data_IF_705875972690
#
_entry.id   IF_705875972690
#
_cell.length_a   1.000
_cell.length_b   1.000
_cell.length_c   1.000
_cell.angle_alpha   90.00
_cell.angle_beta   90.00
_cell.angle_gamma   90.00
#
_symmetry.space_group_name_H-M   'P 1'
#
loop_
_entity.id
_entity.type
_entity.pdbx_description
1 polymer ?
#
# COMPACT_ATOMS: atom_id res chain seq x y z
N UNK A 1 -0.68 37.08 -13.31
CA UNK A 1 -0.39 36.23 -12.55
C UNK A 1 -0.76 35.23 -13.29
N UNK A 2 0.74 34.51 -12.97
CA UNK A 2 1.03 32.98 -13.89
C UNK A 2 0.12 31.70 -13.20
N UNK A 3 -1.37 31.45 -13.63
CA UNK A 3 -1.66 29.98 -13.45
C UNK A 3 -0.88 29.06 -13.33
N UNK A 4 -0.48 28.43 -12.69
CA UNK A 4 0.26 26.99 -12.11
C UNK A 4 -0.10 26.05 -13.10
N UNK A 5 0.59 25.71 -14.12
CA UNK A 5 0.41 24.96 -15.28
C UNK A 5 1.68 23.90 -14.78
N UNK A 6 1.59 23.65 -13.42
CA UNK A 6 2.54 22.37 -13.16
C UNK A 6 1.87 21.19 -13.61
N UNK A 7 2.13 20.47 -15.22
CA UNK A 7 1.94 19.45 -15.69
C UNK A 7 1.98 18.36 -14.32
N UNK A 8 1.24 17.95 -13.78
CA UNK A 8 1.07 17.07 -12.60
C UNK A 8 1.38 15.50 -13.73
N UNK A 9 2.30 14.91 -13.84
CA UNK A 9 2.85 13.48 -14.45
C UNK A 9 1.64 13.11 -13.95
N UNK A 10 0.99 12.25 -14.75
CA UNK A 10 -0.15 11.28 -14.87
C UNK A 10 0.33 9.91 -14.05
N UNK A 11 0.16 9.48 -12.64
CA UNK A 11 0.89 8.75 -12.47
C UNK A 11 0.03 7.01 -12.91
N UNK A 12 0.85 6.39 -13.42
CA UNK A 12 0.26 4.84 -13.92
C UNK A 12 0.11 4.43 -13.02
N UNK A 13 -1.12 3.47 -12.32
CA UNK A 13 -1.07 2.44 -11.71
C UNK A 13 -0.55 1.37 -12.44
N UNK A 14 0.26 0.37 -11.67
CA UNK A 14 0.38 -1.22 -12.52
C UNK A 14 -0.40 -2.27 -12.16
N UNK A 15 -1.58 -2.38 -11.16
CA UNK A 15 -2.66 -2.82 -10.47
C UNK A 15 -3.85 -1.86 -10.80
N UNK A 16 -4.93 -2.80 -11.51
CA UNK A 16 -6.29 -2.44 -11.26
C UNK A 16 -7.22 -3.13 -10.00
N UNK A 17 -8.35 -2.24 -9.81
CA UNK A 17 -9.44 -2.81 -8.71
C UNK A 17 -9.63 -4.41 -9.14
N UNK A 18 -9.68 -5.33 -8.25
CA UNK A 18 -10.00 -6.34 -8.52
C UNK A 18 -9.21 -7.28 -8.79
N UNK A 19 -7.84 -7.01 -9.08
CA UNK A 19 -6.01 -7.67 -9.52
C UNK A 19 -5.70 -8.38 -8.45
N UNK A 20 -5.03 -9.87 -8.43
CA UNK A 20 -4.62 -10.49 -7.24
C UNK A 20 -3.12 -10.41 -7.36
N UNK A 21 -2.99 -9.80 -6.32
CA UNK A 21 -1.41 -9.22 -6.18
C UNK A 21 -0.45 -9.85 -4.70
N UNK A 22 0.49 -10.61 -4.88
CA UNK A 22 1.48 -10.87 -3.65
C UNK A 22 1.81 -9.84 -2.74
N UNK A 23 1.59 -9.94 -1.67
CA UNK A 23 2.70 -9.20 -1.00
C UNK A 23 4.14 -9.99 -1.20
N UNK A 24 5.37 -9.12 -1.07
CA UNK A 24 6.71 -9.63 -1.77
C UNK A 24 7.05 -9.90 -0.30
N UNK A 25 8.13 -11.31 -0.16
CA UNK A 25 9.14 -11.19 0.67
C UNK A 25 9.41 -10.53 1.61
N UNK A 26 10.18 -10.68 2.94
CA UNK A 26 10.11 -9.86 3.95
C UNK A 26 11.53 -9.05 3.48
N UNK A 27 12.44 -10.10 2.91
CA UNK A 27 13.85 -9.64 2.49
C UNK A 27 13.88 -8.81 1.46
N UNK A 28 12.98 -8.94 0.21
CA UNK A 28 12.73 -7.90 -0.74
C UNK A 28 12.15 -6.55 -0.20
N UNK A 29 11.28 -6.25 0.35
CA UNK A 29 10.59 -5.11 1.03
C UNK A 29 11.72 -4.83 1.79
N UNK A 30 12.66 -5.24 2.79
CA UNK A 30 13.35 -4.92 3.56
C UNK A 30 14.56 -3.95 2.79
N UNK A 31 14.98 -4.73 1.78
CA UNK A 31 16.22 -3.87 0.45
C UNK A 31 15.36 -2.31 0.08
N UNK A 32 14.26 -1.88 0.56
CA UNK A 32 13.06 -0.75 -0.39
C UNK A 32 13.24 0.31 0.89
N UNK A 33 13.51 -0.61 1.80
CA UNK A 33 13.34 0.69 2.99
C UNK A 33 14.51 1.63 3.53
N UNK A 34 14.16 2.95 3.80
CA UNK A 34 14.78 3.46 4.65
C UNK A 34 15.07 3.39 6.16
N UNK A 35 15.72 4.29 6.95
CA UNK A 35 16.01 4.22 8.42
C UNK A 35 14.76 4.31 9.01
N UNK A 36 13.64 5.07 8.50
CA UNK A 36 12.55 5.60 8.98
C UNK A 36 11.25 4.36 8.57
N UNK A 37 11.52 3.00 7.83
CA UNK A 37 10.82 2.43 7.49
C UNK A 37 9.97 3.03 6.14
N UNK A 38 10.67 3.88 5.77
CA UNK A 38 9.53 4.31 4.01
C UNK A 38 10.42 3.77 3.06
N UNK A 39 9.15 4.08 1.99
CA UNK A 39 10.08 4.24 0.90
C UNK A 39 9.27 5.02 0.51
N UNK A 40 10.14 5.62 -0.62
CA UNK A 40 9.44 6.82 -1.59
C UNK A 40 7.88 7.99 -0.65
N UNK A 41 7.94 7.93 1.26
CA UNK A 41 7.39 8.51 2.11
C UNK A 41 6.38 7.64 2.28
N UNK A 42 6.13 6.30 1.46
CA UNK A 42 5.01 5.32 1.87
C UNK A 42 5.47 4.50 3.42
N UNK A 43 4.92 4.46 4.44
CA UNK A 43 5.55 3.80 5.26
C UNK A 43 5.36 2.11 5.71
N UNK A 44 6.27 1.77 6.03
CA UNK A 44 6.09 0.29 6.06
C UNK A 44 5.31 0.04 7.72
N UNK A 45 4.52 -0.52 8.14
CA UNK A 45 4.20 -0.86 9.46
C UNK A 45 4.87 -1.84 9.92
N UNK A 46 4.80 -2.24 10.93
CA UNK A 46 5.01 -3.62 11.76
C UNK A 46 4.55 -4.39 11.56
N UNK A 47 3.40 -4.46 11.59
CA UNK A 47 2.27 -5.29 11.65
C UNK A 47 1.87 -6.00 10.00
N UNK A 48 2.57 -4.97 8.77
CA UNK A 48 2.55 -5.07 7.34
C UNK A 48 3.26 -6.41 7.03
N UNK A 49 4.47 -6.75 8.03
CA UNK A 49 5.61 -8.10 7.76
C UNK A 49 4.34 -9.07 7.62
N UNK A 50 3.44 -8.81 8.51
CA UNK A 50 2.62 -10.39 9.00
C UNK A 50 1.76 -10.70 7.79
N UNK A 51 1.65 -10.12 6.77
CA UNK A 51 1.23 -10.12 5.30
C UNK A 51 2.39 -10.85 4.16
N UNK A 52 3.35 -10.64 4.24
CA UNK A 52 4.53 -10.83 3.29
C UNK A 52 4.02 -11.88 2.69
N UNK A 53 4.49 -12.27 1.79
CA UNK A 53 4.30 -13.57 0.61
C UNK A 53 2.78 -14.48 0.60
N UNK A 54 1.74 -13.29 1.15
CA UNK A 54 0.57 -13.71 1.32
C UNK A 54 -0.44 -13.07 0.04
N UNK A 55 -1.31 -13.60 -0.61
CA UNK A 55 -2.11 -12.77 -1.97
C UNK A 55 -3.37 -12.13 -1.59
N UNK A 56 -3.63 -11.07 -2.15
CA UNK A 56 -5.11 -10.19 -2.10
C UNK A 56 -5.27 -9.84 -3.04
N UNK A 57 -6.86 -9.30 -2.93
CA UNK A 57 -7.11 -8.28 -4.11
C UNK A 57 -7.05 -6.89 -3.60
N UNK A 58 -6.29 -6.14 -4.86
CA UNK A 58 -6.62 -4.77 -5.28
C UNK A 58 -8.07 -4.42 -4.52
N UNK A 59 -8.49 -3.53 -3.06
CA UNK A 59 -9.53 -3.18 -3.06
C UNK A 59 -9.73 -1.58 -3.48
N UNK A 60 -8.44 -0.83 -3.83
CA UNK A 60 -8.40 0.86 -4.40
C UNK A 60 -7.44 0.96 -4.66
N UNK A 61 -6.99 2.02 -5.38
CA UNK A 61 -5.68 2.76 -5.92
C UNK A 61 -6.36 3.81 -5.36
N UNK A 62 -5.16 4.46 -4.65
CA UNK A 62 -5.01 5.92 -3.72
C UNK A 62 -4.57 6.38 -4.88
N UNK A 63 -5.28 7.62 -4.65
CA UNK A 63 -5.34 8.73 -5.65
C UNK A 63 -4.64 10.09 -4.47
N UNK A 64 -5.74 10.20 -3.62
CA UNK A 64 -6.08 11.18 -2.70
C UNK A 64 -6.08 10.57 -1.41
N UNK A 65 -5.15 11.35 -0.71
CA UNK A 65 -5.15 10.68 0.94
C UNK A 65 -5.23 11.76 1.84
N UNK A 66 -6.26 12.06 2.90
CA UNK A 66 -6.63 12.83 3.61
C UNK A 66 -5.34 13.45 4.65
N UNK A 67 -4.73 13.42 4.74
CA UNK A 67 -3.59 13.80 5.95
C UNK A 67 -4.55 14.56 7.70
N UNK A 68 -5.25 13.70 7.47
CA UNK A 68 -5.49 14.08 9.17
C UNK A 68 -5.31 15.00 10.07
N UNK A 69 -3.71 14.93 10.61
CA UNK A 69 -2.78 15.75 11.55
C UNK A 69 -2.91 17.03 10.59
N UNK A 70 -3.10 17.02 9.26
CA UNK A 70 -2.57 18.57 8.73
C UNK A 70 -4.13 19.00 8.08
N UNK A 71 -4.56 18.26 8.28
CA UNK A 71 -6.25 18.52 7.81
C UNK A 71 -5.82 19.31 6.17
N UNK A 72 -5.37 18.47 5.26
CA UNK A 72 -5.00 18.99 4.00
C UNK A 72 -5.64 17.33 3.12
N UNK A 73 -5.49 17.71 1.62
CA UNK A 73 -5.36 16.38 0.70
C UNK A 73 -3.75 15.99 0.45
N UNK A 74 -3.68 14.94 -0.04
CA UNK A 74 -2.45 14.68 -0.46
C UNK A 74 -2.89 13.99 -1.21
N UNK A 75 -2.37 14.43 -2.81
CA UNK A 75 -1.71 13.34 -3.77
C UNK A 75 -0.87 12.96 -4.41
N UNK A 76 -1.29 11.50 -4.26
CA UNK A 76 -0.23 10.25 -4.10
C UNK A 76 0.52 10.69 -5.56
N UNK A 77 2.06 11.19 -5.44
CA UNK A 77 2.96 11.15 -6.87
C UNK A 77 3.16 9.64 -6.87
N UNK A 78 3.14 8.80 -6.68
CA UNK A 78 3.46 7.36 -6.87
C UNK A 78 2.18 6.19 -6.77
N UNK A 79 1.90 4.64 -7.19
CA UNK A 79 1.14 4.59 -7.20
C UNK A 79 1.05 3.43 -5.92
N UNK A 80 0.02 3.79 -4.76
CA UNK A 80 -0.65 3.25 -3.67
C UNK A 80 -1.41 2.75 -3.82
N UNK A 81 -1.75 1.25 -2.81
CA UNK A 81 -2.80 0.42 -3.33
C UNK A 81 -3.32 0.39 -2.17
N UNK A 82 -4.56 0.24 -1.85
CA UNK A 82 -5.61 -0.76 -0.61
C UNK A 82 -5.89 -1.80 -0.77
N UNK A 83 -5.21 -3.37 -0.47
CA UNK A 83 -5.87 -4.79 -0.40
C UNK A 83 -7.07 -4.92 0.50
N UNK A 84 -7.69 -5.59 -0.01
CA UNK A 84 -9.37 -6.11 0.89
C UNK A 84 -9.06 -6.94 2.15
N UNK A 85 -9.41 -6.23 2.81
CA UNK A 85 -9.13 -7.25 4.14
C UNK A 85 -8.31 -6.40 4.99
N UNK A 86 -7.09 -6.25 4.73
CA UNK A 86 -6.29 -5.98 5.34
C UNK A 86 -5.62 -4.77 6.39
N UNK A 87 -6.26 -4.44 6.81
CA UNK A 87 -6.45 -3.28 7.81
C UNK A 87 -5.60 -3.94 9.19
N UNK A 88 -5.36 -2.40 9.86
CA UNK A 88 -4.78 -1.76 10.95
C UNK A 88 -5.04 -2.94 12.14
N UNK A 89 -4.81 -3.46 13.18
CA UNK A 89 -5.13 -4.13 14.19
C UNK A 89 -4.98 -3.02 15.85
N UNK A 90 -4.93 -1.83 15.27
CA UNK A 90 -5.03 -0.71 16.17
C UNK A 90 -4.05 -0.86 17.22
N UNK A 91 -2.57 -1.56 17.27
CA UNK A 91 -1.60 -1.70 17.90
C UNK A 91 -0.46 -0.81 17.80
N UNK A 92 -0.26 0.24 18.72
CA UNK A 92 1.16 1.67 18.47
C UNK A 92 1.80 1.16 19.72
N UNK A 93 2.82 1.34 19.34
CA UNK A 93 3.96 0.89 20.82
C UNK A 93 4.05 2.24 21.44
N UNK A 94 3.40 3.31 21.03
CA UNK A 94 3.53 4.55 21.97
C UNK A 94 2.23 5.11 22.99
N UNK A 95 1.70 3.93 22.82
CA UNK A 95 0.26 4.44 23.38
C UNK A 95 -0.40 3.11 24.15
N UNK A 96 -0.11 3.21 25.12
CA UNK A 96 -1.14 2.01 25.88
C UNK A 96 -2.42 1.26 25.84
N UNK A 97 -3.20 1.60 25.05
CA UNK A 97 -4.64 1.31 24.47
C UNK A 97 -4.30 1.23 22.70
N UNK A 98 -5.16 0.43 22.33
CA UNK A 98 -5.09 0.27 20.49
C UNK A 98 -5.81 1.06 20.01
N UNK A 99 -5.63 1.40 18.84
CA UNK A 99 -6.63 2.02 18.05
C UNK A 99 -7.82 1.25 17.56
N UNK A 100 -9.02 1.85 17.90
CA UNK A 100 -10.36 1.33 17.01
C UNK A 100 -10.73 1.52 15.54
N UNK A 101 -10.41 2.76 15.43
CA UNK A 101 -10.00 3.27 13.75
C UNK A 101 -9.94 2.07 12.94
N UNK A 102 -9.30 1.16 12.95
CA UNK A 102 -9.09 0.12 11.89
C UNK A 102 -8.97 0.14 10.19
N UNK A 103 -7.81 0.83 10.02
CA UNK A 103 -6.97 1.73 8.97
C UNK A 103 -7.07 0.62 8.26
N UNK A 104 -6.98 1.19 6.79
CA UNK A 104 -6.73 0.03 5.72
C UNK A 104 -4.63 0.64 5.84
N UNK A 105 -4.48 -0.27 5.68
CA UNK A 105 -3.16 -0.09 5.15
C UNK A 105 -2.50 0.63 4.00
N UNK A 106 -1.29 1.44 3.63
CA UNK A 106 -1.18 1.70 2.41
C UNK A 106 0.26 0.93 1.87
N UNK A 107 -0.48 0.47 0.69
CA UNK A 107 0.94 -0.52 -0.06
C UNK A 107 1.59 -0.32 -1.05
N UNK A 108 2.72 0.24 -1.36
CA UNK A 108 3.81 0.64 -2.26
C UNK A 108 3.47 -0.11 -3.43
N UNK A 109 3.69 0.14 -4.67
CA UNK A 109 3.42 -0.95 -5.79
C UNK A 109 4.96 -1.60 -5.80
N UNK A 110 6.14 -1.15 -5.26
CA UNK A 110 7.16 -2.23 -5.62
C UNK A 110 7.13 -3.34 -4.81
N UNK A 111 6.32 -3.41 -3.52
CA UNK A 111 6.19 -4.52 -2.11
C UNK A 111 5.22 -5.42 -2.78
N UNK A 112 4.93 -4.86 -4.46
CA UNK A 112 3.83 -6.37 -4.31
C UNK A 112 3.88 -7.08 -6.40
N UNK A 113 3.23 -7.83 -6.00
CA UNK A 113 3.85 -8.83 -7.46
C UNK A 113 2.50 -9.04 -8.06
N UNK A 114 2.36 -8.94 -8.86
CA UNK A 114 0.96 -9.69 -9.92
C UNK A 114 0.99 -10.88 -10.13
N UNK A 115 0.04 -11.87 -9.37
CA UNK A 115 0.57 -13.54 -9.53
C UNK A 115 -0.01 -13.62 -10.38
N UNK A 116 1.09 -14.37 -11.11
CA UNK A 116 0.67 -14.93 -12.30
C UNK A 116 -0.32 -16.28 -11.81
N UNK A 117 -1.39 -16.08 -12.66
CA UNK A 117 -2.22 -17.35 -12.47
C UNK A 117 -1.50 -18.75 -12.93
N UNK A 118 -0.77 -19.04 -11.93
CA UNK A 118 -0.81 -21.00 -12.03
C UNK A 118 -2.18 -21.69 -12.67
N UNK A 119 -1.91 -21.63 -13.94
CA UNK A 119 -3.34 -22.46 -14.91
C UNK A 119 -3.23 -24.02 -14.05
N UNK A 120 -3.94 -24.31 -12.94
CA UNK A 120 -4.46 -25.62 -12.42
C UNK A 120 -4.96 -25.76 -13.82
N UNK A 121 -4.02 -26.63 -14.60
CA UNK A 121 -5.27 -27.66 -15.60
C UNK A 121 -5.80 -28.62 -14.76
N UNK A 122 -7.04 -28.59 -14.83
CA UNK A 122 -7.77 -30.34 -14.02
C UNK A 122 -6.86 -31.34 -14.32
N UNK A 123 -6.79 -31.93 -13.42
CA UNK A 123 -6.17 -33.62 -13.55
C UNK A 123 -6.71 -34.50 -12.60
N UNK A 124 -8.04 -34.85 -13.26
CA UNK A 124 -8.96 -36.26 -13.04
C UNK A 124 -10.42 -36.37 -12.74
#
# INVERSE_FOLDING_TARGET
MLWFNTEKKAMTAQFKIGDVVTVRSQSEITLTLNDNNRHEGCLFMKQMWGYCGKSFSILKVVRNLFDEKRCRMHLATIPVYILDGVICNGEVPSFEYPCDHSCYFLWHQDWLLQTSLSTNKEQK
#
